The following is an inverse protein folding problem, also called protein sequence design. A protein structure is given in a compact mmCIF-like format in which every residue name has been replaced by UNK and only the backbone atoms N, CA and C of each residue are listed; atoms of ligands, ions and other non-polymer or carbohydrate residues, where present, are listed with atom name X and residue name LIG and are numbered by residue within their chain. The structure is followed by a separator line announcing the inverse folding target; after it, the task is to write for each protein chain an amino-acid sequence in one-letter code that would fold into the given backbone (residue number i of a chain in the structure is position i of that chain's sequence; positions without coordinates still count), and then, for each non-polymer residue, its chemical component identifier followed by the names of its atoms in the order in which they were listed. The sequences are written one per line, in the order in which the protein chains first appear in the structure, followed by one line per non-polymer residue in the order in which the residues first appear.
data_IF_967506683570
#
_entry.id   IF_967506683570
#
_cell.length_a   1.000
_cell.length_b   1.000
_cell.length_c   1.000
_cell.angle_alpha   90.00
_cell.angle_beta   90.00
_cell.angle_gamma   90.00
#
_symmetry.space_group_name_H-M   'P 1'
#
loop_
_entity.id
_entity.type
_entity.pdbx_description
1 polymer ?
#
# COMPACT_ATOMS: atom_id res chain seq x y z
N UNK A 1 7.25 31.07 -5.32
CA UNK A 1 7.55 30.17 -4.60
C UNK A 1 8.82 30.12 -4.54
N UNK A 2 9.31 30.06 -2.75
CA UNK A 2 10.61 29.56 -2.49
C UNK A 2 11.44 28.54 -2.99
N UNK A 3 13.03 28.33 -3.49
CA UNK A 3 13.54 27.15 -3.98
C UNK A 3 12.92 26.07 -3.08
N UNK A 4 13.24 26.29 -1.81
CA UNK A 4 12.74 25.53 -0.48
C UNK A 4 11.76 24.53 -0.36
N UNK A 5 10.68 25.45 -0.87
CA UNK A 5 9.20 24.51 -0.64
C UNK A 5 8.96 23.77 -2.17
N UNK A 6 9.98 23.96 -3.33
CA UNK A 6 9.44 22.49 -4.27
C UNK A 6 10.78 21.83 -4.03
N UNK A 7 12.25 22.06 -3.37
CA UNK A 7 12.39 20.82 -2.90
C UNK A 7 11.83 19.90 -2.21
N UNK A 8 11.44 20.51 -0.93
CA UNK A 8 10.49 19.30 -0.19
C UNK A 8 9.48 18.95 -0.48
N UNK A 9 8.41 19.39 -1.82
CA UNK A 9 7.87 18.41 -2.25
C UNK A 9 8.29 17.45 -3.33
N UNK A 10 9.07 17.82 -3.67
CA UNK A 10 9.85 16.79 -4.66
C UNK A 10 10.54 15.76 -4.13
N UNK A 11 11.28 15.99 -2.82
CA UNK A 11 11.11 14.88 -2.00
C UNK A 11 10.51 14.24 -1.57
N UNK A 12 9.35 14.35 -1.11
CA UNK A 12 8.13 13.63 -0.27
C UNK A 12 7.61 12.92 -1.70
N UNK A 13 7.45 12.82 -2.69
CA UNK A 13 7.19 12.68 -3.56
C UNK A 13 7.67 11.24 -4.10
N UNK A 14 9.29 11.74 -4.23
CA UNK A 14 10.28 10.63 -4.41
C UNK A 14 10.25 9.47 -3.53
N UNK A 15 10.51 9.82 -1.99
CA UNK A 15 9.98 8.75 -1.40
C UNK A 15 8.81 8.43 -1.18
N UNK A 16 7.67 8.58 -1.71
CA UNK A 16 6.77 8.27 -2.11
C UNK A 16 6.75 6.92 -2.79
N UNK A 17 7.37 7.48 -4.20
CA UNK A 17 7.81 6.56 -5.40
C UNK A 17 8.54 5.49 -4.90
N UNK A 18 9.59 5.64 -4.00
CA UNK A 18 10.26 4.31 -3.83
C UNK A 18 9.29 3.38 -3.07
N UNK A 19 8.65 4.21 -2.11
CA UNK A 19 7.69 3.22 -1.38
C UNK A 19 6.77 2.26 -1.96
N UNK A 20 6.21 3.09 -3.09
CA UNK A 20 5.82 2.19 -4.18
C UNK A 20 6.24 0.59 -4.91
N UNK A 21 7.57 1.51 -5.40
CA UNK A 21 8.05 0.68 -6.17
C UNK A 21 8.62 -0.47 -5.15
N UNK A 22 9.36 -0.52 -3.53
CA UNK A 22 9.54 -1.73 -2.82
C UNK A 22 8.25 -2.54 -2.93
N UNK A 23 7.31 -1.80 -2.47
CA UNK A 23 5.77 -2.28 -2.00
C UNK A 23 5.32 -3.30 -3.54
N UNK A 24 5.76 -2.57 -4.44
CA UNK A 24 5.23 -3.51 -5.56
C UNK A 24 6.41 -4.83 -6.22
N UNK A 25 7.89 -4.30 -5.54
CA UNK A 25 8.54 -5.78 -6.01
C UNK A 25 8.64 -6.99 -4.66
N UNK A 26 8.12 -6.55 -3.59
CA UNK A 26 7.92 -7.07 -2.36
C UNK A 26 6.41 -7.93 -2.25
N UNK A 27 5.42 -7.41 -3.06
CA UNK A 27 4.21 -8.24 -3.34
C UNK A 27 4.43 -9.33 -4.50
N UNK A 28 4.84 -8.83 -5.50
CA UNK A 28 5.26 -9.45 -6.83
C UNK A 28 5.94 -11.19 -5.87
N UNK A 29 7.39 -10.77 -5.14
CA UNK A 29 7.53 -11.82 -4.37
C UNK A 29 7.00 -12.70 -3.16
N UNK A 30 5.72 -11.90 -2.83
CA UNK A 30 4.90 -13.10 -1.84
C UNK A 30 4.09 -13.65 -3.02
N UNK A 31 3.77 -13.18 -4.00
CA UNK A 31 2.84 -14.30 -4.87
C UNK A 31 3.62 -14.92 -5.06
N UNK A 32 5.02 -14.92 -5.44
CA UNK A 32 5.64 -16.14 -5.85
C UNK A 32 6.38 -16.79 -5.00
N UNK A 33 6.37 -16.49 -3.85
CA UNK A 33 6.81 -17.45 -2.51
C UNK A 33 5.35 -17.72 -1.08
N UNK A 34 4.75 -17.78 -1.67
CA UNK A 34 3.66 -17.75 -0.90
C UNK A 34 2.23 -19.06 -1.53
N UNK A 35 2.25 -20.01 -1.50
CA UNK A 35 1.79 -21.38 -2.05
C UNK A 35 0.19 -20.20 -2.36
N UNK A 36 -0.62 -21.17 -3.15
CA UNK A 36 -1.88 -20.42 -3.43
C UNK A 36 -3.12 -20.62 -2.57
N UNK A 37 -2.68 -21.67 -1.52
CA UNK A 37 -3.77 -21.78 -0.67
C UNK A 37 -3.74 -20.54 0.38
N UNK A 38 -2.77 -19.68 0.56
CA UNK A 38 -2.52 -18.72 1.63
C UNK A 38 -3.03 -17.35 0.59
N UNK A 39 -3.75 -17.57 -0.52
CA UNK A 39 -4.18 -16.40 -1.12
C UNK A 39 -5.92 -16.58 -1.69
N UNK A 40 -6.69 -15.74 -1.65
CA UNK A 40 -7.74 -15.69 -1.67
C UNK A 40 -7.80 -16.13 -3.47
N UNK A 41 -9.28 -16.81 -3.51
CA UNK A 41 -9.37 -17.40 -4.63
C UNK A 41 -10.16 -16.50 -5.71
N UNK A 42 -9.53 -15.52 -6.17
CA UNK A 42 -9.70 -14.48 -7.02
C UNK A 42 -9.22 -14.30 -8.84
N UNK A 43 -10.91 -14.54 -9.28
CA UNK A 43 -10.32 -14.68 -11.07
C UNK A 43 -10.36 -15.87 -11.38
N UNK A 44 -10.79 -15.78 -12.82
CA UNK A 44 -11.40 -16.53 -13.44
C UNK A 44 -9.91 -17.33 -14.04
N UNK A 45 -9.61 -18.30 -14.38
CA UNK A 45 -8.99 -19.20 -14.63
C UNK A 45 -7.43 -19.00 -15.22
N UNK A 46 -6.76 -17.85 -15.78
CA UNK A 46 -5.55 -17.14 -16.34
C UNK A 46 -4.71 -16.48 -15.50
N UNK A 47 -5.31 -16.07 -14.76
CA UNK A 47 -4.21 -15.43 -13.79
C UNK A 47 -4.18 -15.93 -11.98
N UNK A 48 -2.44 -16.34 -11.30
CA UNK A 48 -2.26 -16.87 -10.69
C UNK A 48 -3.42 -15.74 -9.21
N UNK A 49 -3.88 -16.70 -7.97
CA UNK A 49 -4.57 -15.89 -7.32
C UNK A 49 -3.96 -14.90 -6.24
N UNK A 50 -2.77 -14.82 -6.59
CA UNK A 50 -1.49 -14.10 -5.76
C UNK A 50 -1.54 -13.06 -7.13
N UNK A 51 -1.19 -13.24 -7.65
CA UNK A 51 -1.79 -11.78 -9.08
C UNK A 51 -2.69 -11.22 -8.72
N UNK A 52 -3.73 -11.75 -8.80
CA UNK A 52 -4.74 -11.16 -8.95
C UNK A 52 -5.35 -10.26 -8.03
N UNK A 53 -4.77 -10.86 -6.79
CA UNK A 53 -4.57 -10.00 -5.37
C UNK A 53 -4.23 -8.44 -5.34
N UNK A 54 -2.43 -8.73 -5.54
CA UNK A 54 -1.54 -8.44 -5.63
C UNK A 54 -1.70 -6.69 -6.79
N UNK A 55 -2.27 -6.76 -7.63
CA UNK A 55 -2.39 -5.71 -8.85
C UNK A 55 -3.28 -4.90 -8.49
N UNK A 56 -4.71 -5.11 -7.97
CA UNK A 56 -5.37 -4.70 -7.19
C UNK A 56 -5.04 -3.52 -6.04
N UNK A 57 -4.10 -4.35 -4.87
CA UNK A 57 -3.34 -4.07 -3.76
C UNK A 57 -2.58 -2.87 -4.49
N UNK A 58 -1.38 -2.87 -5.40
CA UNK A 58 -0.48 -2.18 -5.66
C UNK A 58 -1.21 -0.98 -6.10
N UNK A 59 -2.51 -0.82 -6.93
CA UNK A 59 -3.05 0.35 -7.25
C UNK A 59 -3.64 1.13 -5.59
N UNK A 60 -4.58 0.36 -5.29
CA UNK A 60 -4.57 1.08 -3.63
C UNK A 60 -3.49 1.85 -3.38
N UNK A 61 -2.28 0.92 -2.98
CA UNK A 61 -2.06 1.30 -2.00
C UNK A 61 -0.97 2.44 -2.96
N UNK A 62 -0.61 2.73 -3.95
CA UNK A 62 0.57 3.30 -4.96
C UNK A 62 -0.68 4.89 -4.74
N UNK A 63 -1.85 4.85 -5.00
CA UNK A 63 -3.12 6.01 -4.74
C UNK A 63 -2.80 6.52 -3.58
N UNK A 64 -3.06 5.51 -2.30
CA UNK A 64 -2.79 6.08 -0.95
C UNK A 64 -1.52 6.96 -0.65
N UNK A 65 -0.67 6.36 -1.40
CA UNK A 65 0.75 6.84 -0.98
C UNK A 65 0.72 8.23 -1.68
N UNK A 66 0.65 8.60 -2.56
CA UNK A 66 0.64 9.59 -3.27
C UNK A 66 -0.25 10.55 -2.39
N UNK A 67 -1.43 10.44 -2.03
CA UNK A 67 -2.71 11.03 -1.98
C UNK A 67 -2.05 11.44 -0.22
N UNK A 68 -1.56 10.80 0.22
CA UNK A 68 -0.51 11.09 1.77
C UNK A 68 0.47 11.85 1.34
N UNK A 69 1.12 11.94 0.71
CA UNK A 69 2.52 12.61 0.67
C UNK A 69 1.78 14.24 -0.23
N UNK A 70 0.68 14.62 -0.55
CA UNK A 70 0.12 15.46 -0.65
C UNK A 70 -0.64 16.24 0.75
N UNK A 71 -1.08 15.35 1.42
CA UNK A 71 -1.70 15.44 2.52
C UNK A 71 -0.74 15.54 3.97
N UNK A 72 0.39 15.02 3.49
CA UNK A 72 1.25 14.92 4.84
C UNK A 72 1.46 16.41 5.72
N UNK A 73 1.98 17.35 4.64
CA UNK A 73 2.16 19.38 5.67
C UNK A 73 1.24 19.24 6.35
N UNK A 74 0.12 19.17 6.10
CA UNK A 74 -1.34 19.40 7.25
C UNK A 74 -1.36 18.06 8.39
N UNK A 75 -0.86 17.70 8.68
CA UNK A 75 -1.13 15.94 9.62
C UNK A 75 0.13 16.26 10.50
N UNK A 76 -0.57 15.59 11.54
CA UNK A 76 0.80 15.44 12.26
C UNK A 76 1.27 13.93 12.36
N UNK A 77 2.72 13.46 12.84
CA UNK A 77 3.01 12.35 12.53
C UNK A 77 2.01 11.16 12.96
N UNK A 78 1.18 10.97 14.16
CA UNK A 78 0.39 10.58 14.64
C UNK A 78 -0.41 10.27 13.53
N UNK A 79 -1.34 10.63 13.23
CA UNK A 79 -2.40 10.88 11.97
C UNK A 79 -1.46 10.33 10.54
N UNK A 80 -0.46 10.74 10.21
CA UNK A 80 0.26 10.26 9.16
C UNK A 80 0.69 8.46 9.85
N UNK A 81 1.17 8.59 10.26
CA UNK A 81 0.96 6.85 10.75
C UNK A 81 -0.32 6.06 10.63
N UNK A 82 -1.14 6.33 11.78
CA UNK A 82 -2.47 5.36 11.21
C UNK A 82 -3.04 5.81 9.89
N UNK A 83 -3.23 7.08 9.18
CA UNK A 83 -3.46 6.96 7.80
C UNK A 83 -2.52 5.81 7.08
N UNK A 84 -1.28 5.54 6.95
CA UNK A 84 -0.90 4.87 6.25
C UNK A 84 -1.23 3.30 6.94
N UNK A 85 -1.54 3.37 8.10
CA UNK A 85 -2.18 1.73 8.57
C UNK A 85 -3.51 1.27 7.68
N UNK A 86 -3.71 2.25 8.16
CA UNK A 86 -5.32 2.34 7.21
C UNK A 86 -5.20 1.89 5.78
N UNK A 87 -4.56 2.91 4.80
CA UNK A 87 -4.17 2.61 3.61
C UNK A 87 -3.72 1.22 3.14
N UNK A 88 -2.69 0.86 4.07
CA UNK A 88 -2.13 -0.80 4.00
C UNK A 88 -3.20 -1.77 4.10
N UNK A 89 -3.98 -1.42 5.24
CA UNK A 89 -5.06 -2.53 4.94
C UNK A 89 -6.11 -2.70 3.86
N UNK A 90 -6.42 -1.86 3.38
CA UNK A 90 -7.33 -1.38 2.48
C UNK A 90 -6.65 -1.44 1.18
N UNK A 91 -5.57 -1.41 1.13
CA UNK A 91 -5.11 -1.70 -0.11
C UNK A 91 -4.71 -3.49 0.04
N UNK A 92 -4.76 -4.07 1.12
CA UNK A 92 -4.46 -5.32 0.75
C UNK A 92 -5.76 -6.49 0.70
N UNK A 93 -6.75 -5.38 0.89
CA UNK A 93 -8.28 -6.29 0.75
C UNK A 93 -8.43 -5.59 -0.47
N UNK A 94 -7.87 -4.90 -1.04
CA UNK A 94 -8.46 -4.62 -2.82
C UNK A 94 -8.64 -5.43 -3.66
N UNK A 95 -8.05 -6.43 -3.99
CA UNK A 95 -8.26 -7.44 -4.89
C UNK A 95 -9.84 -8.86 -4.15
N UNK A 96 -9.81 -8.48 -3.21
CA UNK A 96 -10.90 -9.94 -2.41
C UNK A 96 -12.04 -9.25 -2.63
N UNK A 97 -12.25 -7.95 -2.47
CA UNK A 97 -13.35 -6.67 -2.49
C UNK A 97 -13.84 -6.44 -4.16
N UNK A 98 -13.11 -6.77 -4.84
CA UNK A 98 -12.89 -6.61 -5.89
C UNK A 98 -13.66 -7.62 -6.61
N UNK A 99 -13.30 -8.79 -6.30
CA UNK A 99 -13.95 -9.87 -6.14
C UNK A 99 -15.20 -10.44 -6.24
N UNK A 100 -15.41 -9.72 -4.89
CA UNK A 100 -16.91 -9.67 -3.90
C UNK A 100 -17.62 -8.96 -4.89
N UNK A 101 -17.44 -7.83 -5.15
CA UNK A 101 -18.24 -7.42 -6.04
C UNK A 101 -18.73 -7.67 -7.56
N UNK A 102 -17.78 -8.24 -8.06
CA UNK A 102 -18.21 -8.70 -9.41
C UNK A 102 -18.65 -10.10 -9.83
N UNK A 103 -18.41 -10.98 -8.63
CA UNK A 103 -18.38 -12.50 -8.77
C UNK A 103 -19.43 -13.07 -7.71
N UNK A 104 -20.40 -11.77 -6.87
CA UNK A 104 -21.52 -12.20 -6.14
C UNK A 104 -21.30 -13.02 -4.96
N UNK A 105 -20.39 -12.14 -4.70
CA UNK A 105 -20.37 -12.11 -2.50
C UNK A 105 -19.71 -13.66 -2.01
N UNK A 106 -19.32 -14.84 -2.50
CA UNK A 106 -18.35 -15.47 -2.03
C UNK A 106 -17.23 -15.19 -1.36
N UNK A 107 -16.61 -15.01 -0.74
CA UNK A 107 -15.68 -14.04 -0.43
C UNK A 107 -14.98 -14.97 0.74
N UNK A 108 -14.21 -16.11 0.27
CA UNK A 108 -13.16 -16.78 1.03
C UNK A 108 -12.09 -16.03 0.75
N UNK A 109 -11.42 -15.53 2.14
CA UNK A 109 -10.13 -15.11 2.08
C UNK A 109 -9.91 -13.89 2.61
N UNK A 110 -10.59 -13.17 3.25
CA UNK A 110 -10.51 -11.51 3.41
C UNK A 110 -8.92 -11.57 4.75
N UNK A 111 -9.37 -12.96 5.39
CA UNK A 111 -7.85 -13.06 5.99
C UNK A 111 -6.91 -13.84 6.34
N UNK A 112 -7.30 -14.26 4.24
CA UNK A 112 -5.82 -14.75 4.09
C UNK A 112 -4.37 -14.77 4.31
N UNK A 113 -3.14 -15.82 4.42
CA UNK A 113 -2.26 -15.44 4.71
C UNK A 113 -1.05 -14.11 3.46
N UNK A 114 -1.77 -14.06 2.67
CA UNK A 114 -1.09 -13.67 1.73
C UNK A 114 -1.62 -12.17 2.09
N UNK A 115 -2.79 -11.87 2.45
CA UNK A 115 -3.79 -10.26 2.68
C UNK A 115 -2.81 -9.73 3.65
N UNK A 116 -2.68 -11.10 4.87
CA UNK A 116 -2.24 -10.09 6.13
C UNK A 116 -0.84 -9.91 5.95
N UNK A 117 0.23 -10.64 4.51
CA UNK A 117 1.63 -9.98 4.52
C UNK A 117 1.96 -8.97 3.44
N UNK A 118 0.66 -9.12 3.17
CA UNK A 118 0.53 -7.74 2.37
C UNK A 118 0.27 -6.27 3.26
N UNK A 119 -0.96 -6.37 3.89
CA UNK A 119 -0.88 -5.76 5.05
C UNK A 119 0.32 -4.67 5.86
N UNK A 120 0.93 -6.20 6.40
CA UNK A 120 1.91 -5.65 6.74
C UNK A 120 3.04 -5.17 6.28
N UNK A 121 3.63 -5.60 5.32
CA UNK A 121 4.60 -4.70 4.21
C UNK A 121 4.15 -3.03 3.95
N UNK A 122 3.22 -3.21 3.65
CA UNK A 122 2.49 -1.99 3.21
C UNK A 122 2.14 -0.97 4.50
N UNK A 123 2.32 -1.44 5.50
CA UNK A 123 2.51 -0.82 7.24
C UNK A 123 3.97 -0.53 7.82
N UNK A 124 4.64 -1.56 7.15
CA UNK A 124 6.42 -1.25 7.75
C UNK A 124 6.57 -0.25 6.17
N UNK A 125 6.42 -0.43 5.18
CA UNK A 125 7.42 0.47 4.46
C UNK A 125 6.64 2.08 4.49
N UNK A 126 5.51 2.32 4.59
CA UNK A 126 4.60 3.45 4.42
C UNK A 126 5.11 3.89 6.28
N UNK A 127 4.87 3.39 6.76
CA UNK A 127 5.59 3.65 8.47
C UNK A 127 7.05 4.06 8.45
N UNK A 128 8.12 3.23 7.24
CA UNK A 128 8.66 3.86 7.64
C UNK A 128 9.56 5.00 6.22
N UNK A 129 8.58 5.52 5.74
CA UNK A 129 8.26 6.76 4.73
C UNK A 129 7.91 7.66 5.43
N UNK A 130 6.93 7.64 6.30
CA UNK A 130 6.53 8.90 7.12
C UNK A 130 7.84 9.25 8.18
N UNK A 131 8.46 7.96 9.41
CA UNK A 131 9.61 8.29 10.04
C UNK A 131 10.54 8.93 9.16
N UNK A 132 11.30 8.66 8.09
CA UNK A 132 12.30 9.05 6.97
C UNK A 132 11.62 10.61 7.00
N UNK A 133 10.43 10.51 6.56
CA UNK A 133 10.20 12.20 6.01
C UNK A 133 10.63 12.83 7.41
N UNK A 134 10.11 12.61 8.50
CA UNK A 134 9.54 13.14 9.62
C UNK A 134 11.51 13.36 9.99
N UNK A 135 12.39 12.73 9.74
CA UNK A 135 13.66 12.65 10.30
C UNK A 135 14.77 13.72 9.50
N UNK A 136 13.86 13.76 7.98
CA UNK A 136 14.59 14.82 6.82
C UNK A 136 13.97 16.05 7.47
N UNK A 137 13.46 16.79 8.22
CA UNK A 137 12.94 18.11 8.50
C UNK A 137 11.60 18.51 8.02
N UNK A 138 11.02 17.99 8.05
CA UNK A 138 9.30 18.10 7.40
C UNK A 138 8.83 18.91 8.30
N UNK A 139 8.95 19.88 9.05
CA UNK A 139 7.99 20.57 10.11
C UNK A 139 6.84 19.86 10.56
N UNK A 140 6.36 19.65 11.49
CA UNK A 140 5.32 19.46 12.34
C UNK A 140 4.91 20.91 12.66
N UNK A 141 4.17 21.28 11.87
CA UNK A 141 3.29 22.75 12.68
C UNK A 141 2.61 22.34 13.43
#
# INVERSE_FOLDING_TARGET
MSGRIRYRVWLRLLLSFAAIALYAVIAFVLAGAIPEWGWPSVGDAEFSSGQATVVPALNVYGLGVILMAVFEPFASVTTRIAATLLVAGIAAEAGPLLAILTEGGKAPGLVAPGVIALATVGAVIGAARVWVAHRLGFPNR
#
